data_IF_043530372819
#
_entry.id   IF_043530372819
#
_cell.length_a   1.000
_cell.length_b   1.000
_cell.length_c   1.000
_cell.angle_alpha   90.00
_cell.angle_beta   90.00
_cell.angle_gamma   90.00
#
_symmetry.space_group_name_H-M   'P 1'
#
loop_
_entity.id
_entity.type
_entity.pdbx_description
1 polymer ?
#
# COMPACT_ATOMS: atom_id res chain seq x y z
N UNK A 1 -25.63 6.77 14.07
CA UNK A 1 -24.60 6.26 13.08
C UNK A 1 -23.76 8.07 12.92
N UNK A 2 -24.55 9.05 12.59
CA UNK A 2 -23.91 10.11 12.32
C UNK A 2 -23.33 10.75 13.69
N UNK A 3 -24.19 11.26 14.94
CA UNK A 3 -24.15 11.52 15.99
C UNK A 3 -22.62 10.55 16.50
N UNK A 4 -22.65 9.49 16.67
CA UNK A 4 -21.23 8.52 17.03
C UNK A 4 -20.45 8.92 16.45
N UNK A 5 -20.42 9.14 14.94
CA UNK A 5 -18.82 9.65 14.31
C UNK A 5 -18.54 11.30 14.76
N UNK A 6 -19.48 11.90 15.04
CA UNK A 6 -19.14 12.91 15.38
C UNK A 6 -18.40 13.33 16.49
N UNK A 7 -19.29 12.19 17.94
CA UNK A 7 -18.88 12.39 19.03
C UNK A 7 -16.91 11.74 19.01
N UNK A 8 -17.18 10.41 18.54
CA UNK A 8 -15.37 10.08 18.45
C UNK A 8 -14.82 10.20 17.30
N UNK A 9 -14.77 10.25 16.53
CA UNK A 9 -13.73 10.82 15.12
C UNK A 9 -13.99 12.32 14.76
N UNK A 10 -15.42 12.80 14.97
CA UNK A 10 -14.72 14.31 14.95
C UNK A 10 -14.94 15.40 14.39
N UNK A 11 -14.16 15.23 13.33
CA UNK A 11 -13.30 15.79 12.39
C UNK A 11 -13.85 15.57 10.99
N UNK A 12 -13.83 16.09 9.62
CA UNK A 12 -14.30 15.87 8.25
C UNK A 12 -12.84 14.95 7.77
N UNK A 13 -13.36 14.07 7.65
CA UNK A 13 -11.95 13.59 6.99
C UNK A 13 -11.69 13.78 5.73
N UNK A 14 -12.62 14.12 4.75
CA UNK A 14 -12.75 14.06 3.14
C UNK A 14 -11.44 15.60 3.26
N UNK A 15 -10.65 15.75 2.29
CA UNK A 15 -9.96 16.22 1.76
C UNK A 15 -8.42 15.96 2.74
N UNK A 16 -8.92 15.34 3.81
CA UNK A 16 -7.63 15.26 4.93
C UNK A 16 -6.56 14.08 4.51
N UNK A 17 -7.31 13.11 3.63
CA UNK A 17 -5.94 12.11 3.47
C UNK A 17 -5.57 12.34 1.69
N UNK A 18 -4.38 11.26 1.62
CA UNK A 18 -4.06 11.52 -0.06
C UNK A 18 -4.12 9.82 -0.31
N UNK A 19 -4.82 9.14 -1.24
CA UNK A 19 -3.87 8.02 -1.49
C UNK A 19 -2.63 8.18 -2.74
N UNK A 20 -2.10 7.18 -1.79
CA UNK A 20 -0.46 7.58 -2.95
C UNK A 20 -0.40 5.77 -3.00
N UNK A 21 -0.03 5.43 -4.53
CA UNK A 21 0.60 4.28 -5.11
C UNK A 21 2.35 4.16 -5.62
N UNK A 22 2.26 2.75 -5.84
CA UNK A 22 3.35 2.16 -6.29
C UNK A 22 3.08 1.82 -7.48
N UNK A 23 3.15 2.31 -8.30
CA UNK A 23 3.19 1.58 -10.21
C UNK A 23 4.24 2.18 -10.54
N UNK A 24 5.11 0.83 -10.86
CA UNK A 24 6.67 1.49 -11.81
C UNK A 24 5.94 0.90 -13.17
N UNK A 25 5.11 1.17 -13.37
CA UNK A 25 4.52 1.06 -15.18
C UNK A 25 3.99 2.14 -15.34
N UNK A 26 4.00 3.05 -14.52
CA UNK A 26 3.62 4.32 -14.94
C UNK A 26 4.40 5.34 -14.61
N UNK A 27 4.55 7.00 -14.90
CA UNK A 27 5.43 8.32 -14.47
C UNK A 27 5.22 8.30 -13.35
N UNK A 28 6.06 8.73 -12.08
CA UNK A 28 5.51 8.74 -10.85
C UNK A 28 5.83 10.65 -10.73
N UNK A 29 5.19 10.82 -9.76
CA UNK A 29 4.60 11.84 -9.34
C UNK A 29 3.30 12.50 -10.20
N UNK A 30 2.73 11.64 -10.73
CA UNK A 30 1.58 12.14 -11.78
C UNK A 30 0.48 11.33 -10.69
N UNK A 31 -0.61 12.03 -10.92
CA UNK A 31 -2.05 11.67 -10.13
C UNK A 31 -3.01 11.17 -11.24
N UNK A 32 -3.37 9.92 -11.22
CA UNK A 32 -4.08 8.97 -11.54
C UNK A 32 -5.62 8.86 -11.00
N UNK A 33 -6.56 8.96 -12.19
CA UNK A 33 -8.32 8.36 -11.61
C UNK A 33 -8.84 7.60 -12.23
N UNK A 34 -9.13 6.41 -11.60
CA UNK A 34 -9.50 5.26 -12.51
C UNK A 34 -11.38 5.40 -12.92
N UNK A 35 -11.56 5.17 -13.97
CA UNK A 35 -12.62 5.26 -14.53
C UNK A 35 -13.86 4.57 -13.88
N UNK A 36 -15.12 5.18 -13.40
CA UNK A 36 -16.16 4.29 -13.25
C UNK A 36 -15.96 3.95 -11.87
N UNK A 37 -14.73 4.15 -11.51
CA UNK A 37 -14.55 3.50 -10.01
C UNK A 37 -15.09 4.24 -9.15
N UNK A 38 -16.41 4.18 -8.65
CA UNK A 38 -16.90 5.42 -7.43
C UNK A 38 -18.57 4.20 -6.60
N UNK A 39 -18.00 4.25 -5.21
CA UNK A 39 -19.25 3.59 -4.39
C UNK A 39 -20.22 4.59 -4.41
N UNK A 40 -20.44 5.92 -4.45
CA UNK A 40 -21.94 6.19 -4.81
C UNK A 40 -22.06 6.87 -5.63
N UNK A 41 -23.52 7.30 -5.95
CA UNK A 41 -23.76 7.99 -7.39
C UNK A 41 -23.11 9.27 -7.78
N UNK A 42 -23.34 10.07 -6.86
CA UNK A 42 -22.74 11.01 -6.58
C UNK A 42 -21.07 11.48 -6.12
N UNK A 43 -20.37 10.15 -6.05
CA UNK A 43 -19.07 9.93 -5.66
C UNK A 43 -17.93 10.56 -6.20
N UNK A 44 -16.95 10.84 -5.23
CA UNK A 44 -15.76 10.93 -6.69
C UNK A 44 -15.17 9.82 -6.78
N UNK A 45 -14.88 9.40 -8.35
CA UNK A 45 -13.75 8.27 -8.76
C UNK A 45 -12.53 8.38 -7.87
N UNK A 46 -11.92 6.98 -7.80
CA UNK A 46 -10.65 6.55 -7.00
C UNK A 46 -9.65 7.08 -7.57
N UNK A 47 -9.49 8.22 -6.79
CA UNK A 47 -8.02 9.16 -7.59
C UNK A 47 -6.82 8.51 -6.47
N UNK A 48 -5.42 8.34 -7.06
CA UNK A 48 -4.46 8.22 -6.23
C UNK A 48 -2.97 9.02 -7.13
N UNK A 49 -2.08 9.14 -5.96
CA UNK A 49 -0.72 10.19 -7.10
C UNK A 49 -0.18 8.40 -6.69
N UNK A 50 0.70 8.53 -8.12
CA UNK A 50 2.08 7.60 -7.89
C UNK A 50 3.46 8.14 -7.69
N UNK A 51 3.97 7.41 -6.58
CA UNK A 51 4.85 7.63 -6.36
C UNK A 51 6.10 6.77 -6.24
N UNK A 52 7.43 6.99 -6.36
CA UNK A 52 8.79 5.85 -5.86
C UNK A 52 8.61 5.67 -4.57
N UNK A 53 8.74 4.36 -4.71
CA UNK A 53 8.60 3.27 -2.29
C UNK A 53 9.67 4.41 -1.70
N UNK A 54 10.50 4.42 -1.99
CA UNK A 54 11.41 6.12 -0.99
C UNK A 54 10.38 7.02 -0.61
N UNK A 55 9.84 7.50 -1.53
CA UNK A 55 8.40 8.72 -0.67
C UNK A 55 7.68 8.39 -0.05
N UNK A 56 6.99 6.51 -0.41
CA UNK A 56 5.89 6.15 0.50
C UNK A 56 6.39 5.81 1.69
N UNK A 57 7.61 4.92 1.74
CA UNK A 57 7.97 4.66 3.17
C UNK A 57 8.56 6.19 4.18
N UNK A 58 8.91 7.25 3.43
CA UNK A 58 8.98 8.19 4.31
C UNK A 58 7.64 8.95 4.77
N UNK A 59 6.38 8.99 4.10
CA UNK A 59 4.90 9.40 4.60
C UNK A 59 4.73 8.37 5.25
N UNK A 60 5.07 6.90 5.59
CA UNK A 60 4.49 5.95 6.30
C UNK A 60 5.50 6.24 8.28
N UNK A 61 6.46 6.23 7.42
CA UNK A 61 7.51 6.60 8.52
C UNK A 61 6.66 8.12 9.80
N UNK A 62 6.73 9.01 9.01
CA UNK A 62 6.30 10.46 9.24
C UNK A 62 5.35 9.96 10.31
N UNK A 63 4.12 9.02 9.52
CA UNK A 63 3.08 9.15 10.68
C UNK A 63 2.70 7.87 11.60
N UNK A 64 3.51 6.76 11.24
CA UNK A 64 3.80 6.25 12.68
C UNK A 64 4.58 7.16 13.56
N UNK A 65 5.91 7.71 13.40
CA UNK A 65 6.42 8.53 14.74
C UNK A 65 5.59 9.60 15.39
N UNK A 66 4.10 10.08 14.30
CA UNK A 66 3.00 11.05 14.66
C UNK A 66 2.60 10.25 15.58
N UNK A 67 2.57 8.97 16.18
CA UNK A 67 1.39 7.66 16.73
C UNK A 67 0.78 7.43 15.87
N UNK A 68 0.18 7.58 14.67
CA UNK A 68 -0.74 7.27 13.84
C UNK A 68 -0.39 6.04 12.57
N UNK A 69 -1.48 5.05 13.12
CA UNK A 69 -1.59 3.62 12.12
C UNK A 69 -2.10 4.33 10.87
N UNK A 70 -1.67 3.73 9.97
CA UNK A 70 -2.26 3.93 8.74
C UNK A 70 -3.20 2.51 7.58
N UNK A 71 -3.85 3.25 6.68
CA UNK A 71 -4.70 1.96 6.05
C UNK A 71 -2.78 1.80 4.66
N UNK A 72 -2.75 0.35 4.55
CA UNK A 72 -1.60 0.27 3.51
C UNK A 72 -2.66 -1.02 2.36
N UNK A 73 -2.31 -1.78 1.08
CA UNK A 73 -2.61 -2.71 1.04
C UNK A 73 -1.08 -3.21 -0.20
N UNK A 74 -1.50 -4.33 -0.01
CA UNK A 74 -0.14 -5.85 -0.83
C UNK A 74 -1.03 -6.82 -1.24
N UNK A 75 0.15 -7.09 -2.45
CA UNK A 75 0.01 -8.66 -2.62
C UNK A 75 0.16 -9.54 -1.29
N UNK A 76 -0.49 -9.83 -0.58
CA UNK A 76 -0.27 -10.82 0.68
C UNK A 76 -0.11 -11.88 0.39
N UNK A 77 -0.47 -12.61 -0.46
CA UNK A 77 0.13 -14.11 -1.01
C UNK A 77 1.42 -14.47 -0.99
N UNK A 78 2.05 -13.59 -1.61
CA UNK A 78 3.96 -13.85 -1.95
C UNK A 78 4.00 -14.19 -1.10
N UNK A 79 5.44 -15.39 -0.64
CA UNK A 79 6.24 -15.38 0.06
C UNK A 79 5.30 -14.82 1.33
N UNK A 80 4.54 -15.68 1.30
CA UNK A 80 3.84 -15.13 2.83
C UNK A 80 4.41 -16.28 3.74
N UNK A 81 4.78 -16.67 4.70
CA UNK A 81 4.84 -18.10 6.07
C UNK A 81 3.46 -17.69 6.86
N UNK A 82 2.53 -18.15 6.72
CA UNK A 82 1.30 -18.36 7.15
C UNK A 82 1.39 -18.33 9.01
N UNK A 83 2.11 -19.42 8.91
CA UNK A 83 2.43 -19.79 10.12
C UNK A 83 3.05 -18.99 11.09
N UNK A 84 4.20 -18.29 10.60
CA UNK A 84 4.78 -17.39 11.51
C UNK A 84 4.42 -16.14 11.23
N UNK A 85 3.83 -16.03 10.10
CA UNK A 85 3.45 -14.67 10.06
C UNK A 85 4.34 -13.41 9.58
N UNK A 86 5.30 -14.03 8.72
CA UNK A 86 6.63 -13.43 8.17
C UNK A 86 6.42 -13.34 6.75
N UNK A 87 6.59 -12.63 6.53
CA UNK A 87 6.89 -12.04 4.80
C UNK A 87 8.41 -11.45 4.05
N UNK A 88 8.73 -12.28 3.76
CA UNK A 88 10.29 -11.95 2.83
C UNK A 88 10.63 -12.59 1.52
N UNK A 89 10.79 -11.75 0.54
CA UNK A 89 11.16 -12.16 -0.97
C UNK A 89 11.93 -14.02 -0.94
N UNK A 90 12.66 -13.89 -0.24
CA UNK A 90 13.15 -15.13 -0.11
C UNK A 90 12.74 -16.04 1.18
N UNK A 91 11.61 -15.94 1.78
CA UNK A 91 11.13 -16.92 2.20
C UNK A 91 10.70 -18.80 1.31
N UNK A 92 10.75 -18.61 0.30
CA UNK A 92 10.50 -20.16 -0.09
C UNK A 92 11.58 -19.94 -1.46
N UNK A 93 12.29 -20.68 -1.80
CA UNK A 93 13.14 -21.27 -2.79
C UNK A 93 12.41 -21.97 -3.91
N UNK A 94 11.28 -21.28 -4.39
CA UNK A 94 10.87 -21.70 -5.53
C UNK A 94 11.75 -22.44 -7.24
N UNK A 95 12.90 -21.26 -6.95
CA UNK A 95 13.73 -21.36 -8.28
C UNK A 95 14.48 -22.47 -8.51
N UNK A 96 14.78 -23.10 -7.01
CA UNK A 96 15.82 -24.25 -7.12
C UNK A 96 14.51 -25.42 -7.17
N UNK A 97 13.49 -25.47 -6.35
CA UNK A 97 12.66 -26.68 -6.59
C UNK A 97 12.17 -26.49 -7.83
N UNK A 98 11.91 -25.44 -8.95
CA UNK A 98 10.93 -25.37 -10.19
C UNK A 98 11.89 -25.75 -11.32
N UNK A 99 13.42 -25.52 -10.80
CA UNK A 99 14.74 -25.32 -12.07
C UNK A 99 14.41 -24.42 -12.88
N UNK A 100 13.78 -23.43 -12.58
CA UNK A 100 13.67 -21.96 -13.09
C UNK A 100 13.74 -20.89 -12.28
N UNK A 101 14.28 -19.35 -13.03
CA UNK A 101 14.56 -18.24 -12.07
C UNK A 101 13.43 -17.47 -12.49
N UNK A 102 12.61 -16.87 -11.27
CA UNK A 102 11.49 -15.99 -11.41
C UNK A 102 12.15 -14.18 -11.61
N UNK A 103 12.59 -13.72 -12.84
CA UNK A 103 13.37 -12.48 -13.12
C UNK A 103 12.25 -11.70 -13.67
N UNK A 104 10.91 -11.36 -12.94
CA UNK A 104 10.21 -10.27 -13.41
C UNK A 104 10.26 -9.19 -12.31
N UNK A 105 10.71 -7.77 -12.96
CA UNK A 105 10.57 -7.05 -12.04
C UNK A 105 8.80 -6.83 -11.66
N UNK A 106 8.93 -5.74 -10.02
CA UNK A 106 7.46 -5.19 -10.07
C UNK A 106 6.75 -4.92 -11.00
N UNK A 107 7.12 -3.86 -12.54
CA UNK A 107 6.11 -3.48 -13.27
C UNK A 107 5.51 -4.40 -14.06
N UNK A 108 6.76 -5.87 -14.37
CA UNK A 108 6.39 -6.84 -15.41
C UNK A 108 5.21 -7.66 -14.86
N UNK A 109 5.72 -7.81 -13.50
CA UNK A 109 4.55 -8.96 -12.78
C UNK A 109 3.31 -8.02 -12.58
N UNK A 110 2.54 -6.71 -12.60
CA UNK A 110 1.70 -6.17 -12.38
C UNK A 110 1.22 -6.32 -13.91
N UNK A 111 2.17 -6.06 -15.30
CA UNK A 111 1.55 -5.76 -16.61
C UNK A 111 1.35 -7.35 -16.76
N UNK A 112 1.47 -8.19 -16.49
CA UNK A 112 1.04 -9.90 -16.68
C UNK A 112 0.09 -10.63 -15.58
N UNK A 113 -0.62 -9.53 -14.62
CA UNK A 113 -1.59 -10.00 -14.12
C UNK A 113 -0.97 -11.00 -12.75
N UNK A 114 0.54 -10.97 -12.62
CA UNK A 114 1.19 -12.09 -11.75
C UNK A 114 0.68 -11.50 -10.23
N UNK A 115 1.11 -9.84 -10.30
CA UNK A 115 0.99 -9.61 -8.96
C UNK A 115 -0.11 -8.06 -8.62
N UNK A 116 -0.82 -8.30 -7.62
CA UNK A 116 -1.96 -6.63 -7.81
C UNK A 116 -1.97 -6.28 -6.50
N UNK A 117 -2.82 -5.53 -6.04
CA UNK A 117 -3.23 -4.92 -4.68
C UNK A 117 -4.44 -6.05 -4.28
N UNK A 118 -4.49 -7.35 -3.12
CA UNK A 118 -5.22 -8.29 -2.90
C UNK A 118 -5.77 -8.37 -1.36
N UNK A 119 -5.32 -7.39 -0.76
CA UNK A 119 -5.17 -7.40 0.74
C UNK A 119 -4.92 -6.12 1.07
N UNK A 120 -6.08 -5.54 1.85
CA UNK A 120 -5.51 -4.26 2.91
C UNK A 120 -5.77 -4.77 4.16
N UNK A 121 -4.53 -3.87 5.02
CA UNK A 121 -3.97 -4.15 6.29
C UNK A 121 -3.59 -2.92 6.93
N UNK A 122 -3.56 -2.58 8.33
CA UNK A 122 -2.97 -1.59 8.91
C UNK A 122 -1.58 -1.40 8.96
N UNK A 123 -0.91 -0.76 8.69
CA UNK A 123 0.11 -0.50 8.95
C UNK A 123 0.65 0.37 10.21
N UNK A 124 1.41 -0.85 11.18
CA UNK A 124 0.97 -0.18 12.65
C UNK A 124 2.74 0.24 13.25
N UNK A 125 3.42 -0.37 12.33
CA UNK A 125 5.15 -0.23 13.00
C UNK A 125 6.13 -0.51 12.24
N UNK A 126 7.14 0.64 12.35
CA UNK A 126 8.25 -0.04 11.67
C UNK A 126 9.43 0.44 12.23
N UNK A 127 10.62 -0.96 11.89
CA UNK A 127 11.75 -1.14 13.00
C UNK A 127 12.76 0.29 11.49
N UNK A 128 13.67 1.04 12.25
CA UNK A 128 14.69 1.79 11.35
C UNK A 128 16.23 1.34 11.59
N UNK A 129 16.96 0.96 10.82
CA UNK A 129 18.69 1.01 10.89
C UNK A 129 18.80 2.27 11.87
N UNK A 130 20.15 2.85 12.20
CA UNK A 130 20.92 3.71 12.79
C UNK A 130 20.66 5.39 11.87
N UNK A 131 20.84 4.90 10.77
CA UNK A 131 20.72 5.94 9.41
C UNK A 131 19.13 6.73 9.19
N UNK A 132 18.59 5.71 10.03
CA UNK A 132 16.84 6.08 9.73
C UNK A 132 16.11 5.02 8.38
N UNK A 133 16.57 4.31 8.12
CA UNK A 133 16.12 3.57 6.97
C UNK A 133 15.48 2.29 7.54
N UNK A 134 14.39 2.07 6.92
CA UNK A 134 13.89 1.28 7.46
C UNK A 134 14.02 -0.86 6.92
N UNK A 135 13.79 -1.39 8.06
CA UNK A 135 14.49 -2.40 7.52
C UNK A 135 13.30 -3.82 7.96
N UNK A 136 12.42 -3.29 8.82
CA UNK A 136 10.89 -3.99 8.76
C UNK A 136 9.85 -3.42 8.70
N UNK A 137 8.40 -4.02 8.45
CA UNK A 137 7.48 -3.28 9.32
C UNK A 137 6.65 -4.30 9.65
N UNK A 138 5.44 -3.89 10.53
CA UNK A 138 4.69 -4.74 11.38
C UNK A 138 2.92 -3.80 10.92
N UNK A 139 2.46 -4.92 10.27
CA UNK A 139 0.96 -4.99 10.04
C UNK A 139 0.03 -5.68 10.41
N UNK A 140 -0.97 -4.94 11.50
CA UNK A 140 -2.57 -5.45 12.03
C UNK A 140 -3.59 -6.18 11.30
N UNK A 141 -3.69 -7.13 10.93
CA UNK A 141 -4.55 -7.94 9.82
C UNK A 141 -5.65 -8.13 10.52
N UNK A 142 -6.96 -8.92 9.68
CA UNK A 142 -8.09 -9.00 10.14
C UNK A 142 -8.34 -10.45 10.08
N UNK A 143 -7.36 -11.31 9.97
CA UNK A 143 -7.86 -12.66 9.73
C UNK A 143 -7.98 -13.45 11.51
N UNK A 144 -7.72 -12.49 12.47
CA UNK A 144 -8.09 -13.20 14.03
C UNK A 144 -6.39 -12.84 15.00
N UNK A 145 -6.90 -13.20 16.30
CA UNK A 145 -5.31 -13.29 16.82
C UNK A 145 -5.21 -14.76 16.97
N UNK A 146 -4.79 -15.47 16.50
CA UNK A 146 -3.88 -16.76 16.12
C UNK A 146 -3.32 -17.07 14.66
N UNK A 147 -3.77 -15.73 13.66
CA UNK A 147 -2.76 -15.78 13.01
C UNK A 147 -1.19 -15.05 12.81
N UNK A 148 -0.44 -15.25 12.38
CA UNK A 148 0.65 -14.54 12.42
C UNK A 148 1.43 -14.57 14.19
N UNK A 149 2.04 -13.24 14.76
CA UNK A 149 2.21 -12.68 15.61
C UNK A 149 0.78 -12.38 16.02
N UNK A 150 0.48 -12.91 16.83
CA UNK A 150 -1.40 -12.39 17.22
C UNK A 150 -2.01 -11.40 16.66
N UNK A 151 -2.49 -12.44 15.25
CA UNK A 151 -2.95 -11.38 14.61
C UNK A 151 -2.20 -10.04 13.72
N UNK A 152 -0.80 -9.94 13.63
CA UNK A 152 -0.08 -9.30 13.23
C UNK A 152 1.09 -10.09 11.95
N UNK A 153 1.54 -9.22 11.12
CA UNK A 153 2.44 -9.90 10.14
C UNK A 153 3.43 -8.79 10.47
N UNK A 154 4.75 -9.59 10.04
CA UNK A 154 6.16 -9.14 9.88
C UNK A 154 7.06 -8.83 8.36
N UNK A 155 6.77 -7.90 8.16
CA UNK A 155 7.91 -7.87 6.21
C UNK A 155 8.62 -7.61 6.56
N UNK A 156 9.73 -7.68 5.39
CA UNK A 156 11.29 -7.20 5.09
C UNK A 156 10.81 -5.89 4.30
N UNK A 157 11.59 -4.72 4.80
CA UNK A 157 12.00 -3.66 3.71
C UNK A 157 11.61 -4.24 1.97
N UNK A 158 12.77 -5.35 2.37
CA UNK A 158 12.34 -5.72 0.34
C UNK A 158 11.15 -6.27 0.21
N UNK A 159 10.43 -6.89 1.11
CA UNK A 159 9.13 -7.43 0.24
C UNK A 159 8.14 -6.54 0.27
N UNK A 160 8.13 -5.23 1.60
CA UNK A 160 7.56 -4.15 1.38
C UNK A 160 7.60 -3.25 0.20
N UNK A 161 9.10 -3.17 -0.34
CA UNK A 161 9.04 -2.41 -1.59
C UNK A 161 8.15 -3.28 -2.82
N UNK A 162 8.90 -5.11 -2.65
CA UNK A 162 8.10 -5.18 -4.19
C UNK A 162 6.29 -5.49 -3.76
N UNK A 163 6.14 -5.50 -3.03
CA UNK A 163 4.60 -6.01 -2.70
C UNK A 163 3.38 -5.20 -2.00
N UNK A 164 4.01 -3.91 -1.62
CA UNK A 164 2.87 -3.13 -1.33
C UNK A 164 2.16 -2.47 -2.59
N UNK A 165 1.23 -1.93 -2.86
CA UNK A 165 0.64 -0.96 -3.85
C UNK A 165 0.04 0.28 -3.18
N UNK A 166 -0.85 0.45 -2.59
CA UNK A 166 -1.47 1.29 -1.83
C UNK A 166 -1.41 1.83 -0.32
N UNK A 167 -1.56 2.85 -0.15
CA UNK A 167 -1.15 3.84 0.76
C UNK A 167 -2.03 5.27 1.26
N UNK A 168 -2.51 5.28 2.43
CA UNK A 168 -3.78 6.24 2.97
C UNK A 168 -2.97 7.24 3.69
N UNK A 169 -2.43 8.28 3.46
CA UNK A 169 -1.37 8.73 4.52
C UNK A 169 -2.18 10.45 4.25
N UNK A 170 -2.61 11.08 6.02
CA UNK A 170 -2.47 12.43 6.04
C UNK A 170 -1.84 13.41 5.19
N UNK A 171 -2.43 14.19 4.66
CA UNK A 171 -1.37 15.27 3.78
C UNK A 171 -0.52 16.07 4.71
N UNK A 172 -0.96 16.09 6.03
CA UNK A 172 0.49 16.92 6.82
C UNK A 172 1.20 16.15 6.57
N UNK A 173 1.38 15.02 6.22
CA UNK A 173 3.13 15.04 6.31
C UNK A 173 3.46 15.00 4.78
N UNK A 174 3.34 14.92 3.79
CA UNK A 174 3.61 15.27 2.27
C UNK A 174 4.25 16.54 2.67
N UNK A 175 5.17 16.61 1.34
CA UNK A 175 6.07 17.73 1.28
C UNK A 175 5.41 18.00 0.13
N UNK A 176 5.32 19.72 -0.36
CA UNK A 176 4.65 20.76 -0.94
C UNK A 176 5.05 19.83 -2.66
N UNK A 177 6.03 19.40 -2.79
CA UNK A 177 6.05 18.70 -4.35
C UNK A 177 5.05 17.31 -4.44
N UNK A 178 4.97 16.88 -3.29
CA UNK A 178 3.65 15.76 -3.32
C UNK A 178 2.92 16.60 -2.96
N UNK A 179 2.62 17.27 -2.45
CA UNK A 179 1.13 17.81 -2.21
C UNK A 179 0.50 18.87 -3.76
N UNK A 180 1.93 19.15 -4.39
CA UNK A 180 1.36 20.21 -6.24
C UNK A 180 1.30 18.94 -7.23
N UNK A 181 1.98 17.70 -6.81
CA UNK A 181 1.59 16.53 -7.44
C UNK A 181 -0.12 15.91 -7.48
N UNK A 182 -0.08 15.90 -5.91
CA UNK A 182 -1.55 15.25 -6.15
C UNK A 182 -2.85 16.20 -6.50
N UNK A 183 -2.75 17.57 -6.29
CA UNK A 183 -3.13 18.42 -7.03
C UNK A 183 -3.47 18.53 -8.60
N UNK A 184 -2.53 17.81 -9.08
CA UNK A 184 -2.68 17.94 -10.77
C UNK A 184 -4.02 17.50 -11.24
N UNK A 185 -4.55 17.89 -12.23
CA UNK A 185 -5.37 17.11 -13.07
C UNK A 185 -5.34 15.46 -13.36
N UNK A 186 -6.10 14.63 -12.79
CA UNK A 186 -5.24 13.27 -13.17
C UNK A 186 -5.69 13.08 -14.43
N UNK A 187 -4.52 12.19 -14.50
CA UNK A 187 -4.90 11.31 -16.10
C UNK A 187 -5.63 9.74 -15.59
N UNK A 188 -6.84 10.04 -16.77
CA UNK A 188 -7.86 8.66 -16.69
C UNK A 188 -7.22 7.82 -16.72
N UNK A 189 -7.16 6.66 -16.26
CA UNK A 189 -6.90 4.74 -16.29
C UNK A 189 -8.19 4.11 -15.93
N UNK A 190 -8.21 3.00 -16.78
CA UNK A 190 -9.42 2.72 -17.59
C UNK A 190 -9.51 1.18 -16.38
N UNK A 191 -10.62 1.15 -15.91
CA UNK A 191 -10.90 -0.32 -14.73
C UNK A 191 -10.43 -1.39 -15.27
N UNK A 192 -10.04 -1.92 -16.18
CA UNK A 192 -9.44 -3.38 -16.52
C UNK A 192 -8.20 -3.33 -16.80
N UNK A 193 -7.66 -2.44 -15.60
CA UNK A 193 -6.64 -2.39 -15.25
C UNK A 193 -6.01 -3.16 -14.48
N UNK A 194 -5.04 -3.84 -14.63
CA UNK A 194 -4.89 -5.13 -13.66
C UNK A 194 -4.37 -4.64 -12.10
N UNK A 195 -4.13 -3.39 -11.56
CA UNK A 195 -4.43 -3.34 -10.24
C UNK A 195 -5.38 -2.56 -9.84
N UNK A 196 -6.54 -2.46 -10.21
CA UNK A 196 -8.09 -2.14 -9.72
C UNK A 196 -8.91 -3.22 -10.52
N UNK A 197 -8.65 -4.47 -10.93
CA UNK A 197 -9.29 -5.59 -10.84
C UNK A 197 -9.68 -6.06 -9.82
N UNK A 198 -10.77 -7.12 -9.27
CA UNK A 198 -11.17 -7.39 -7.87
C UNK A 198 -10.19 -8.93 -7.96
N UNK A 199 -9.91 -9.15 -6.76
CA UNK A 199 -9.09 -10.07 -6.61
C UNK A 199 -9.63 -11.43 -6.88
N UNK A 200 -8.73 -11.96 -7.84
CA UNK A 200 -9.30 -13.22 -8.29
C UNK A 200 -8.89 -14.65 -7.01
#
# INVERSE_FOLDING_TARGET
PQTFYEATVGKKLNGTFIMVMNDPRRPYYKTFEVEYDRHTYDGHNWTYLNLPMEEIAKLAIASIKDGHKIYSSYDVGKQLDRKRGYMDVDNFDYSTLMGTNFNMNKADRISTFDSGSTHAMTLTAVDLDKNGNPKKWKVENSWGPTYGQKGCLIMTNNWFNEYMFRLVVNKKYATQKILDAASQKPTMVTPDDPLFLEDN
#
